data_IF_911782618222
#
_entry.id   IF_911782618222
#
_cell.length_a   1.000
_cell.length_b   1.000
_cell.length_c   1.000
_cell.angle_alpha   90.00
_cell.angle_beta   90.00
_cell.angle_gamma   90.00
#
_symmetry.space_group_name_H-M   'P 1'
#
loop_
_entity.id
_entity.type
_entity.pdbx_description
1 polymer ?
#
# COMPACT_ATOMS: atom_id res chain seq x y z
N UNK A 1 11.12 -15.23 5.48
CA UNK A 1 10.88 -14.38 4.20
C UNK A 1 9.65 -15.49 4.02
N UNK A 2 9.05 -15.06 3.09
CA UNK A 2 8.15 -15.84 2.42
C UNK A 2 8.33 -15.01 0.64
N UNK A 3 8.48 -16.38 -0.13
CA UNK A 3 8.99 -16.23 -1.14
C UNK A 3 7.84 -17.01 -2.38
N UNK A 4 6.71 -16.38 -3.51
CA UNK A 4 6.08 -16.84 -4.45
C UNK A 4 6.66 -16.08 -5.49
N UNK A 5 6.10 -16.93 -6.50
CA UNK A 5 5.91 -16.86 -8.23
C UNK A 5 4.69 -15.70 -8.09
N UNK A 6 5.58 -15.05 -9.49
CA UNK A 6 4.60 -14.03 -10.21
C UNK A 6 2.81 -14.42 -10.47
N UNK A 7 2.87 -16.06 -10.97
CA UNK A 7 1.30 -16.16 -10.47
C UNK A 7 0.46 -16.51 -9.39
N UNK A 8 1.27 -17.10 -8.85
CA UNK A 8 1.11 -16.95 -6.80
C UNK A 8 0.60 -15.45 -6.76
N UNK A 9 1.43 -14.76 -6.76
CA UNK A 9 1.18 -12.79 -6.09
C UNK A 9 0.52 -12.74 -7.04
N UNK A 10 -0.04 -12.91 -8.40
CA UNK A 10 -1.56 -12.33 -9.35
C UNK A 10 -2.66 -13.13 -9.03
N UNK A 11 -2.23 -14.55 -8.26
CA UNK A 11 -3.89 -15.20 -7.76
C UNK A 11 -3.79 -14.57 -5.95
N UNK A 12 -2.89 -14.05 -5.62
CA UNK A 12 -2.82 -13.36 -4.27
C UNK A 12 -3.97 -11.64 -4.52
N UNK A 13 -3.61 -11.48 -5.41
CA UNK A 13 -3.85 -10.02 -5.83
C UNK A 13 -5.47 -10.47 -6.00
N UNK A 14 -5.85 -10.92 -6.92
CA UNK A 14 -7.21 -11.47 -7.72
C UNK A 14 -7.80 -12.17 -6.29
N UNK A 15 -7.24 -12.85 -5.25
CA UNK A 15 -8.19 -13.16 -3.89
C UNK A 15 -8.53 -12.07 -3.23
N UNK A 16 -8.05 -11.10 -3.26
CA UNK A 16 -8.46 -9.86 -2.51
C UNK A 16 -9.77 -9.34 -3.12
N UNK A 17 -10.88 -9.97 -4.38
CA UNK A 17 -11.54 -9.23 -5.15
C UNK A 17 -11.95 -8.35 -4.59
N UNK A 18 -10.84 -6.98 -4.73
CA UNK A 18 -10.60 -5.57 -4.92
C UNK A 18 -10.54 -5.20 -6.25
N UNK A 19 -10.77 -4.13 -6.72
CA UNK A 19 -9.95 -3.24 -7.85
C UNK A 19 -8.65 -3.10 -7.82
N UNK A 20 -7.89 -3.21 -8.66
CA UNK A 20 -6.50 -3.13 -9.13
C UNK A 20 -6.60 -1.68 -8.32
N UNK A 21 -6.66 -0.80 -8.52
CA UNK A 21 -6.35 0.30 -7.33
C UNK A 21 -6.17 0.03 -6.05
N UNK A 22 -7.64 -0.46 -5.04
CA UNK A 22 -7.59 -0.96 -4.35
C UNK A 22 -6.97 -2.18 -3.63
N UNK A 23 -6.29 -3.02 -4.39
CA UNK A 23 -5.24 -3.86 -4.00
C UNK A 23 -4.49 -3.62 -2.55
N UNK A 24 -4.49 -3.69 -1.64
CA UNK A 24 -4.01 -3.77 -0.50
C UNK A 24 -2.99 -4.47 0.05
N UNK A 25 -1.87 -3.41 1.00
CA UNK A 25 -0.38 -4.35 1.33
C UNK A 25 -0.22 -3.92 2.61
N UNK A 26 0.47 -4.37 3.56
CA UNK A 26 0.87 -3.98 5.11
C UNK A 26 2.40 -3.75 4.79
N UNK A 27 2.47 -2.64 5.43
CA UNK A 27 3.92 -1.99 5.36
C UNK A 27 4.68 -2.94 6.83
N UNK A 28 5.51 -3.37 6.59
CA UNK A 28 6.37 -4.17 7.93
C UNK A 28 7.02 -3.43 8.77
N UNK A 29 6.86 -2.31 8.53
CA UNK A 29 7.82 -1.78 9.71
C UNK A 29 6.71 -0.82 10.55
N UNK A 30 5.40 -0.14 10.45
CA UNK A 30 4.17 0.38 10.62
C UNK A 30 3.25 -0.29 10.82
N UNK A 31 2.55 -1.58 10.27
CA UNK A 31 1.81 -1.98 10.07
C UNK A 31 0.36 -1.25 9.09
N UNK A 32 0.79 -0.38 8.70
CA UNK A 32 -0.56 0.63 7.60
C UNK A 32 -0.79 -0.60 6.75
N UNK A 33 -1.91 -0.86 6.82
CA UNK A 33 -2.85 -0.97 5.35
C UNK A 33 -3.16 0.15 4.28
N UNK A 34 -2.53 -0.19 2.54
CA UNK A 34 -2.45 0.89 1.88
C UNK A 34 -2.58 0.23 0.77
N UNK A 35 -3.50 1.08 -0.20
CA UNK A 35 -3.12 0.83 -1.88
C UNK A 35 -2.95 1.89 -2.83
N UNK A 36 -3.16 1.51 -4.09
CA UNK A 36 -2.67 2.34 -5.03
C UNK A 36 -3.37 3.86 -4.68
N UNK A 37 -4.93 3.85 -4.49
CA UNK A 37 -5.89 5.16 -4.05
C UNK A 37 -4.83 5.41 -3.03
N UNK A 38 -4.24 4.91 -2.06
CA UNK A 38 -3.69 6.29 -0.94
C UNK A 38 -2.74 6.80 -1.58
N UNK A 39 -2.17 5.89 -1.85
CA UNK A 39 -0.37 6.44 -2.92
C UNK A 39 -0.70 7.70 -3.48
N UNK A 40 -1.95 7.53 -4.76
CA UNK A 40 -2.66 8.79 -5.45
C UNK A 40 -3.01 9.41 -4.69
N UNK A 41 -4.04 9.62 -3.58
CA UNK A 41 -4.14 10.79 -2.77
C UNK A 41 -3.17 11.50 -1.82
N UNK A 42 -1.78 10.55 -2.10
CA UNK A 42 -0.96 11.27 -0.73
C UNK A 42 0.19 12.23 -1.76
N UNK A 43 -0.64 11.74 -2.87
CA UNK A 43 0.52 13.03 -4.37
C UNK A 43 1.94 11.98 -4.58
N UNK A 44 1.72 10.67 -4.83
CA UNK A 44 3.03 10.51 -4.82
C UNK A 44 3.07 10.07 -6.14
N UNK A 45 1.94 10.20 -7.35
CA UNK A 45 1.92 10.50 -8.52
C UNK A 45 0.45 10.86 -9.04
N UNK A 46 0.65 11.31 -10.81
CA UNK A 46 -0.62 11.83 -11.23
C UNK A 46 -1.68 10.28 -11.93
N UNK A 47 -1.25 9.55 -11.99
CA UNK A 47 -1.65 8.07 -12.39
C UNK A 47 -1.33 6.76 -11.93
N UNK A 48 -2.19 5.90 -11.51
CA UNK A 48 -1.94 4.43 -11.62
C UNK A 48 -0.56 3.76 -11.97
N UNK A 49 -0.66 3.81 -12.80
CA UNK A 49 0.94 3.65 -13.62
C UNK A 49 1.82 4.43 -13.05
N UNK A 50 1.99 5.59 -12.86
CA UNK A 50 2.72 6.73 -12.01
C UNK A 50 3.20 6.06 -10.21
N UNK A 51 2.18 5.59 -9.41
CA UNK A 51 2.03 4.82 -8.41
C UNK A 51 2.70 3.55 -8.10
N UNK A 52 2.64 2.43 -9.33
CA UNK A 52 2.82 1.15 -9.33
C UNK A 52 4.03 0.77 -8.92
N UNK A 53 5.65 1.48 -9.66
CA UNK A 53 6.51 1.45 -8.78
C UNK A 53 6.55 1.94 -7.40
N UNK A 54 6.05 2.23 -6.93
CA UNK A 54 5.75 2.12 -5.17
C UNK A 54 4.99 1.55 -4.65
N UNK A 55 3.62 1.23 -4.91
CA UNK A 55 3.23 0.34 -5.03
C UNK A 55 3.64 -0.73 -4.16
N UNK A 56 3.33 -1.39 -3.37
CA UNK A 56 3.85 -2.63 -2.37
C UNK A 56 5.66 -2.49 -2.11
N UNK A 57 6.24 -1.27 -2.10
CA UNK A 57 7.20 -1.08 -2.03
C UNK A 57 7.90 0.36 -1.35
N UNK A 58 6.77 1.26 -1.28
CA UNK A 58 7.00 2.19 -0.40
C UNK A 58 5.70 2.72 0.88
N UNK A 59 6.09 3.28 1.65
CA UNK A 59 5.12 3.49 2.60
C UNK A 59 4.29 5.02 2.49
N UNK A 60 2.58 4.81 2.40
CA UNK A 60 2.23 6.30 1.94
C UNK A 60 2.65 7.47 2.85
N UNK A 61 3.03 6.77 4.19
CA UNK A 61 3.75 7.83 5.19
C UNK A 61 4.71 8.97 4.54
N UNK A 62 5.73 8.38 3.51
CA UNK A 62 7.07 9.00 2.89
C UNK A 62 6.33 10.20 2.24
N UNK A 63 4.73 10.34 1.30
CA UNK A 63 4.52 11.16 0.91
C UNK A 63 3.69 12.28 1.16
N UNK A 64 3.34 12.11 2.35
CA UNK A 64 2.37 12.60 3.74
C UNK A 64 3.76 13.53 4.56
N UNK A 65 4.87 13.13 4.80
CA UNK A 65 5.56 12.82 5.53
C UNK A 65 5.22 13.03 6.98
N UNK A 66 4.53 11.86 7.17
CA UNK A 66 4.56 10.87 8.54
C UNK A 66 5.84 10.84 9.36
N UNK A 67 7.28 10.88 9.05
CA UNK A 67 8.28 10.47 9.37
C UNK A 67 8.44 9.19 9.51
N UNK A 68 10.06 8.86 10.97
CA UNK A 68 10.32 7.66 10.32
C UNK A 68 9.25 6.95 11.37
N UNK A 69 9.28 5.82 11.13
CA UNK A 69 8.66 4.31 11.71
C UNK A 69 9.15 4.27 12.85
N UNK A 70 7.38 4.05 14.11
CA UNK A 70 7.33 4.14 15.20
C UNK A 70 6.40 3.26 16.09
N UNK A 71 6.40 1.99 16.23
CA UNK A 71 5.17 1.43 16.64
C UNK A 71 3.81 2.50 17.47
N UNK A 72 3.62 3.64 17.45
CA UNK A 72 2.51 4.57 17.35
C UNK A 72 2.52 5.46 16.51
N UNK A 73 3.10 5.49 15.51
CA UNK A 73 2.97 6.66 14.40
C UNK A 73 2.40 5.72 13.41
N UNK A 74 2.27 4.42 13.22
CA UNK A 74 2.05 3.41 12.44
C UNK A 74 0.30 3.51 12.20
N UNK A 75 -0.89 3.80 13.03
CA UNK A 75 -2.06 3.64 13.58
C UNK A 75 -2.67 4.84 12.39
N UNK A 76 -2.59 4.38 10.73
CA UNK A 76 -3.61 5.05 9.93
C UNK A 76 -2.66 6.07 9.21
N UNK A 77 -1.65 6.30 9.75
CA UNK A 77 -0.87 7.63 9.17
C UNK A 77 0.33 7.02 7.86
N UNK A 78 0.55 6.21 7.86
CA UNK A 78 1.82 5.61 7.47
C UNK A 78 3.26 5.91 8.48
N UNK A 79 4.79 5.73 7.90
CA UNK A 79 6.16 5.95 7.73
C UNK A 79 6.36 6.04 6.41
N UNK A 80 7.85 7.08 6.73
CA UNK A 80 8.94 6.79 5.80
C UNK A 80 9.43 6.31 5.20
N UNK A 81 8.94 4.64 5.28
CA UNK A 81 9.85 3.38 5.28
C UNK A 81 9.29 3.16 3.40
N UNK A 82 10.66 2.61 2.96
CA UNK A 82 10.44 1.88 1.79
C UNK A 82 11.69 0.58 2.14
N UNK A 83 11.25 -0.11 1.07
CA UNK A 83 12.32 -1.94 0.48
C UNK A 83 13.56 -1.54 -0.02
N UNK A 84 13.55 0.09 -0.21
CA UNK A 84 14.86 0.44 -0.86
C UNK A 84 15.85 0.95 -0.54
N UNK A 85 17.02 1.00 -0.48
CA UNK A 85 18.28 1.12 0.34
C UNK A 85 19.41 0.01 0.62
N UNK A 86 20.33 0.21 1.46
CA UNK A 86 21.29 -0.66 2.27
C UNK A 86 21.22 -1.54 2.70
N UNK A 87 19.77 -1.66 3.09
CA UNK A 87 19.37 -2.87 4.14
C UNK A 87 17.90 -3.21 3.60
N UNK A 88 18.22 -4.25 2.60
CA UNK A 88 17.07 -5.04 2.51
C UNK A 88 16.24 -5.84 3.63
N UNK A 89 15.57 -5.23 4.73
CA UNK A 89 14.65 -5.76 5.64
C UNK A 89 13.07 -5.62 4.69
N UNK A 90 13.25 -7.43 3.72
CA UNK A 90 11.89 -7.23 3.15
C UNK A 90 11.16 -8.76 4.20
N UNK A 91 10.20 -8.93 4.12
CA UNK A 91 9.34 -10.22 4.72
C UNK A 91 8.66 -10.97 3.58
N UNK A 92 8.56 -10.38 2.44
CA UNK A 92 7.79 -10.99 1.07
C UNK A 92 8.67 -10.45 -0.17
N UNK A 93 8.87 -11.39 -1.06
CA UNK A 93 9.49 -11.08 -2.16
C UNK A 93 8.54 -11.61 -3.36
N UNK A 94 8.77 -11.39 -4.99
CA UNK A 94 7.70 -12.37 -5.99
C UNK A 94 9.14 -12.57 -6.66
N UNK A 95 9.49 -13.79 -7.12
CA UNK A 95 10.26 -14.28 -8.17
C UNK A 95 9.68 -14.35 -9.35
N UNK A 96 10.07 -14.04 -10.22
CA UNK A 96 9.91 -14.15 -11.84
C UNK A 96 10.89 -15.11 -12.54
N UNK A 97 9.90 -15.21 -14.02
CA UNK A 97 10.47 -16.82 -14.43
C UNK A 97 11.89 -16.53 -15.22
N UNK A 98 12.18 -15.63 -14.88
CA UNK A 98 13.76 -15.10 -15.32
C UNK A 98 14.83 -15.14 -13.39
N UNK A 99 14.09 -15.45 -12.70
CA UNK A 99 15.08 -15.69 -11.63
C UNK A 99 14.85 -14.65 -10.82
N UNK A 100 14.82 -13.34 -11.49
CA UNK A 100 14.70 -12.19 -10.41
C UNK A 100 13.86 -12.24 -9.16
N UNK A 101 14.28 -11.18 -8.06
CA UNK A 101 13.78 -11.61 -6.89
C UNK A 101 13.06 -10.03 -6.48
N UNK A 102 11.96 -9.68 -6.67
CA UNK A 102 10.90 -8.32 -6.02
C UNK A 102 10.75 -8.35 -4.96
N UNK A 103 11.58 -7.64 -3.99
CA UNK A 103 11.29 -7.58 -2.40
C UNK A 103 9.86 -6.23 -2.64
N UNK A 104 8.99 -7.14 -1.72
CA UNK A 104 7.45 -6.43 -2.02
C UNK A 104 6.89 -6.68 -0.55
N UNK A 105 5.85 -5.44 -0.20
CA UNK A 105 5.01 -5.78 0.68
C UNK A 105 4.26 -6.62 0.62
N UNK A 106 4.04 -7.38 1.84
CA UNK A 106 3.36 -8.91 1.88
C UNK A 106 1.48 -7.94 1.76
N UNK A 107 0.56 -8.77 0.95
CA UNK A 107 -0.60 -8.32 0.71
C UNK A 107 -1.52 -8.77 1.93
N UNK A 108 -2.36 -7.80 2.29
CA UNK A 108 -3.11 -8.21 3.23
C UNK A 108 -4.17 -9.55 2.86
N UNK A 109 -5.17 -9.69 3.90
CA UNK A 109 -6.27 -10.71 3.45
C UNK A 109 -7.31 -10.13 2.64
N UNK A 110 -8.40 -10.87 1.94
CA UNK A 110 -8.87 -10.28 1.85
C UNK A 110 -10.29 -9.52 2.26
N UNK A 111 -10.48 -9.95 3.11
CA UNK A 111 -11.33 -8.95 4.48
C UNK A 111 -11.08 -7.74 4.67
N UNK A 112 -9.89 -7.59 4.79
CA UNK A 112 -8.42 -6.40 5.15
C UNK A 112 -9.05 -5.58 4.08
N UNK A 113 -8.70 -5.78 2.83
CA UNK A 113 -8.45 -5.57 1.64
C UNK A 113 -10.27 -5.09 1.15
N UNK A 114 -10.96 -4.97 1.60
CA UNK A 114 -12.59 -4.87 0.98
C UNK A 114 -12.88 -4.18 1.97
N UNK A 115 -12.60 -4.10 3.47
CA UNK A 115 -12.39 -3.09 4.70
C UNK A 115 -12.04 -1.82 4.04
N UNK A 116 -10.56 -1.96 3.76
CA UNK A 116 -9.82 -0.68 3.84
C UNK A 116 -10.59 0.07 2.45
N UNK A 117 -11.04 -1.01 1.53
CA UNK A 117 -11.40 -0.05 0.48
C UNK A 117 -12.22 0.63 0.97
N UNK A 118 -13.82 -0.01 1.39
CA UNK A 118 -15.31 0.40 1.93
C UNK A 118 -14.76 1.61 2.60
N UNK A 119 -13.91 1.64 3.80
CA UNK A 119 -13.74 2.71 4.62
C UNK A 119 -12.97 3.76 3.88
N UNK A 120 -12.08 3.70 2.42
CA UNK A 120 -12.35 4.84 1.42
C UNK A 120 -13.49 5.15 0.59
N UNK A 121 -14.32 4.43 0.08
CA UNK A 121 -15.21 4.61 -0.37
C UNK A 121 -16.59 5.61 0.70
N UNK A 122 -16.22 5.44 2.16
CA UNK A 122 -17.09 6.34 2.67
C UNK A 122 -16.16 7.65 2.82
N UNK A 123 -14.94 7.82 2.93
CA UNK A 123 -14.59 8.71 3.41
C UNK A 123 -14.82 10.12 1.45
N UNK A 124 -14.40 9.21 0.44
CA UNK A 124 -14.56 10.16 -0.64
C UNK A 124 -16.09 10.66 -0.65
N UNK A 125 -17.09 10.27 -0.07
CA UNK A 125 -18.63 10.76 -0.08
C UNK A 125 -18.83 11.96 0.78
N UNK A 126 -17.67 12.04 1.54
CA UNK A 126 -18.22 12.76 3.02
C UNK A 126 -17.51 14.35 2.40
N UNK A 127 -16.50 14.78 1.44
CA UNK A 127 -16.00 16.01 1.30
C UNK A 127 -16.78 17.02 0.54
N UNK A 128 -17.92 16.91 0.52
CA UNK A 128 -19.00 17.34 -0.14
C UNK A 128 -19.76 18.14 0.02
N UNK A 129 -19.66 18.66 1.66
CA UNK A 129 -20.54 19.49 2.08
C UNK A 129 -20.08 20.48 4.04
N UNK A 130 -19.91 21.94 3.74
CA UNK A 130 -19.46 22.49 5.03
C UNK A 130 -18.22 23.58 4.95
N UNK A 131 -18.50 24.56 4.80
CA UNK A 131 -19.51 25.31 4.83
C UNK A 131 -19.10 27.09 4.75
N UNK A 132 -19.51 27.74 3.83
CA UNK A 132 -19.61 28.92 3.41
C UNK A 132 -20.66 29.35 4.86
N UNK A 133 -19.67 30.56 5.37
CA UNK A 133 -20.80 30.99 6.84
C UNK A 133 -20.77 32.65 6.38
N UNK A 134 -21.40 33.36 5.82
CA UNK A 134 -21.23 34.58 5.36
C UNK A 134 -20.42 35.86 6.42
#
# INVERSE_FOLDING_TARGET
MKTVTLDEYRALMKAQGVPHEHTAFRCPMCSTVQSAADLLAAGAGDNLAAVEPYLAFSCVGRFTGAGSPSAMKGLGKGCDWTLGGLFQTHQFEVVTDDGRHHPMFEPVTAAEAQAHMEAKGLTEGVDSEGGSCD
#
